data_IF_121201315485
#
_entry.id   IF_121201315485
#
_cell.length_a   1.000
_cell.length_b   1.000
_cell.length_c   1.000
_cell.angle_alpha   90.00
_cell.angle_beta   90.00
_cell.angle_gamma   90.00
#
_symmetry.space_group_name_H-M   'P 1'
#
loop_
_entity.id
_entity.type
_entity.pdbx_description
1 polymer ?
#
# COMPACT_ATOMS: atom_id res chain seq x y z
N UNK A 1 -8.54 14.44 12.48
CA UNK A 1 -7.35 14.46 13.05
C UNK A 1 -7.03 13.17 13.57
N UNK A 2 -5.51 13.10 13.48
CA UNK A 2 -5.32 11.56 12.75
C UNK A 2 -4.51 11.60 14.38
N UNK A 3 -4.11 10.01 14.56
CA UNK A 3 -3.35 9.72 15.83
C UNK A 3 -1.93 10.51 15.52
N UNK A 4 -0.99 10.24 16.70
CA UNK A 4 0.26 10.69 16.82
C UNK A 4 0.88 9.18 16.36
N UNK A 5 1.91 9.04 15.22
CA UNK A 5 3.27 7.72 14.81
C UNK A 5 4.50 8.31 15.23
N UNK A 6 4.78 7.28 14.99
CA UNK A 6 6.49 7.35 15.14
C UNK A 6 7.24 7.01 13.95
N UNK A 7 8.14 7.27 13.42
CA UNK A 7 8.52 6.78 12.67
C UNK A 7 9.77 6.32 12.81
N UNK A 8 10.15 4.72 12.69
CA UNK A 8 11.12 3.77 13.48
C UNK A 8 12.42 3.70 12.86
N UNK A 9 13.13 4.75 12.77
CA UNK A 9 14.55 4.78 12.56
C UNK A 9 15.23 3.54 12.35
N UNK A 10 15.28 2.84 11.57
CA UNK A 10 15.90 1.87 11.08
C UNK A 10 16.02 1.48 10.09
N UNK A 11 16.04 -0.06 9.17
CA UNK A 11 16.83 -0.51 7.85
C UNK A 11 15.30 -0.54 7.22
N UNK A 12 14.25 -0.03 7.51
CA UNK A 12 12.88 -0.78 7.04
C UNK A 12 11.67 0.75 7.70
N UNK A 13 11.47 1.31 6.20
CA UNK A 13 10.47 2.78 6.31
C UNK A 13 9.61 2.01 7.32
N UNK A 14 9.41 2.24 8.56
CA UNK A 14 8.24 1.84 9.44
C UNK A 14 7.85 2.85 10.08
N UNK A 15 6.51 2.50 10.57
CA UNK A 15 5.84 3.50 11.34
C UNK A 15 4.51 3.00 12.29
N UNK A 16 4.62 3.43 13.82
CA UNK A 16 3.99 3.00 14.26
C UNK A 16 2.71 3.76 14.64
N UNK A 17 1.73 3.26 15.30
CA UNK A 17 0.52 4.20 15.73
C UNK A 17 0.04 3.24 16.73
N UNK A 18 -0.82 4.13 17.82
CA UNK A 18 -1.79 3.13 18.80
C UNK A 18 -3.53 3.90 18.28
N UNK A 19 -3.90 3.45 18.45
CA UNK A 19 -5.97 3.71 18.33
C UNK A 19 -6.11 4.17 20.08
N UNK A 20 -6.80 5.01 20.07
CA UNK A 20 -7.60 4.83 21.20
C UNK A 20 -8.27 3.54 22.13
N UNK A 21 -8.70 2.74 20.86
CA UNK A 21 -8.66 1.15 21.61
C UNK A 21 -7.52 0.29 22.01
N UNK A 22 -6.28 0.89 21.96
CA UNK A 22 -4.82 0.16 22.34
C UNK A 22 -4.30 -1.26 21.54
N UNK A 23 -5.24 -0.82 20.01
CA UNK A 23 -4.74 -1.70 18.93
C UNK A 23 -3.59 -0.97 18.15
N UNK A 24 -2.24 -1.57 18.23
CA UNK A 24 -1.27 -1.26 17.46
C UNK A 24 -0.74 -1.16 16.17
N UNK A 25 -0.93 -0.42 15.08
CA UNK A 25 -0.25 -0.35 14.07
C UNK A 25 1.14 -0.26 13.84
N UNK A 26 1.91 -1.31 12.67
CA UNK A 26 3.09 -0.86 12.19
C UNK A 26 2.63 -0.88 10.45
N UNK A 27 2.80 0.12 9.66
CA UNK A 27 3.13 0.60 8.57
C UNK A 27 4.16 0.38 8.23
N UNK A 28 4.71 -0.24 6.99
CA UNK A 28 6.17 -0.68 6.59
C UNK A 28 5.82 -0.15 4.79
N UNK A 29 6.60 0.18 4.31
CA UNK A 29 7.12 0.86 2.84
C UNK A 29 8.67 -0.04 2.80
N UNK A 30 8.39 -1.59 2.09
CA UNK A 30 9.35 -2.26 2.04
C UNK A 30 9.87 -1.88 0.67
N UNK A 31 11.34 -2.05 0.50
CA UNK A 31 12.08 -1.57 -1.07
C UNK A 31 11.84 -3.01 -1.53
N UNK A 32 10.81 -3.14 -3.00
CA UNK A 32 10.62 -4.08 -3.29
C UNK A 32 10.20 -3.92 -5.25
N UNK A 33 11.95 -4.06 -5.50
CA UNK A 33 12.47 -3.60 -7.67
C UNK A 33 11.95 -4.60 -7.89
N UNK A 34 11.62 -5.81 -7.54
CA UNK A 34 10.98 -6.87 -8.91
C UNK A 34 9.99 -6.63 -9.06
N UNK A 35 9.06 -5.93 -8.59
CA UNK A 35 7.83 -5.80 -9.53
C UNK A 35 8.04 -5.34 -11.06
N UNK A 36 8.96 -4.53 -11.09
CA UNK A 36 9.39 -3.87 -12.47
C UNK A 36 10.46 -4.07 -13.00
N UNK A 37 11.18 -4.97 -12.09
CA UNK A 37 12.84 -5.39 -12.80
C UNK A 37 13.62 -5.16 -12.48
N UNK A 38 14.34 -5.52 -11.51
CA UNK A 38 15.64 -5.21 -11.00
C UNK A 38 16.61 -3.81 -11.78
N UNK A 39 16.96 -4.48 -13.28
CA UNK A 39 17.45 -3.49 -14.15
C UNK A 39 16.32 -2.31 -13.94
N UNK A 40 15.43 -2.21 -14.18
CA UNK A 40 14.55 -0.83 -14.21
C UNK A 40 15.27 0.43 -13.63
N UNK A 41 14.88 1.52 -14.20
CA UNK A 41 15.23 2.67 -14.11
C UNK A 41 14.53 3.09 -12.32
N UNK A 42 13.14 2.37 -12.82
CA UNK A 42 12.09 2.57 -11.39
C UNK A 42 12.76 2.01 -10.72
N UNK A 43 13.05 1.05 -10.53
CA UNK A 43 13.65 -0.17 -9.15
C UNK A 43 13.86 0.35 -7.98
N UNK A 44 14.98 1.40 -7.79
CA UNK A 44 14.61 2.63 -6.72
C UNK A 44 13.89 3.08 -6.05
N UNK A 45 12.83 3.39 -6.05
CA UNK A 45 11.32 4.13 -6.21
C UNK A 45 10.62 2.63 -5.67
N UNK A 46 10.44 1.79 -6.12
CA UNK A 46 9.61 0.62 -5.73
C UNK A 46 9.30 0.38 -4.40
N UNK A 47 8.15 0.51 -3.78
CA UNK A 47 8.08 0.33 -2.42
C UNK A 47 6.57 -0.74 -2.70
N UNK A 48 6.71 -1.90 -1.74
CA UNK A 48 5.55 -2.32 -0.68
C UNK A 48 5.35 -2.11 0.16
N UNK A 49 3.97 -1.75 0.49
CA UNK A 49 2.80 -1.16 1.43
C UNK A 49 2.15 -2.29 2.47
N UNK A 50 2.57 -2.80 3.54
CA UNK A 50 1.82 -3.39 4.41
C UNK A 50 1.29 -2.78 5.34
N UNK A 51 0.22 -2.86 5.81
CA UNK A 51 -0.56 -2.65 7.17
C UNK A 51 -0.71 -3.75 7.94
N UNK A 52 0.01 -3.44 9.28
CA UNK A 52 0.28 -4.83 10.15
C UNK A 52 -0.37 -4.68 11.58
N UNK A 53 -0.80 -5.54 12.15
CA UNK A 53 -1.80 -5.07 13.82
C UNK A 53 -0.56 -6.05 14.53
N UNK A 54 0.24 -5.01 14.88
CA UNK A 54 1.40 -5.06 15.31
C UNK A 54 1.01 -5.98 17.08
N UNK A 55 -0.28 -5.12 17.95
CA UNK A 55 -0.17 -5.74 18.57
C UNK A 55 -1.99 -5.67 18.72
N UNK A 56 -2.89 -6.22 19.62
CA UNK A 56 -4.60 -5.66 19.56
C UNK A 56 -4.64 -6.70 21.05
N UNK A 57 -4.82 -5.91 22.18
CA UNK A 57 -4.71 -6.26 23.77
C UNK A 57 -6.25 -6.90 23.57
N UNK A 58 -7.21 -6.27 22.97
CA UNK A 58 -8.61 -7.16 22.76
C UNK A 58 -8.88 -8.30 22.36
N UNK A 59 -8.01 -8.75 21.16
CA UNK A 59 -8.04 -10.24 20.56
C UNK A 59 -9.28 -10.18 19.64
N UNK A 60 -10.19 -8.78 19.29
CA UNK A 60 -11.57 -8.49 18.42
C UNK A 60 -11.03 -8.07 17.28
N UNK A 61 -11.45 -8.43 16.25
CA UNK A 61 -10.86 -7.71 14.76
C UNK A 61 -11.04 -6.64 14.92
N UNK A 62 -9.96 -5.46 14.52
CA UNK A 62 -10.24 -3.75 14.78
C UNK A 62 -11.69 -3.45 13.50
N UNK A 63 -12.57 -2.90 14.25
CA UNK A 63 -13.57 -2.34 13.69
C UNK A 63 -12.46 -1.06 12.73
N UNK A 64 -13.56 -0.25 11.72
CA UNK A 64 -13.75 0.85 10.96
C UNK A 64 -13.30 1.55 11.87
N UNK A 65 -12.25 2.51 11.76
CA UNK A 65 -12.10 3.75 12.35
C UNK A 65 -11.54 5.01 11.30
N UNK A 66 -12.00 5.86 11.48
CA UNK A 66 -11.60 7.26 10.40
C UNK A 66 -10.17 7.75 11.22
N UNK A 67 -9.92 7.52 12.16
CA UNK A 67 -8.72 8.34 12.34
C UNK A 67 -7.38 7.42 12.42
N UNK A 68 -7.63 6.23 11.87
CA UNK A 68 -7.55 5.14 11.15
C UNK A 68 -6.53 5.20 9.79
N UNK A 69 -7.92 5.83 9.32
CA UNK A 69 -8.02 6.17 8.06
C UNK A 69 -6.73 7.18 7.58
N UNK A 70 -6.95 8.86 8.42
CA UNK A 70 -6.22 9.89 8.36
C UNK A 70 -4.87 9.46 8.85
N UNK A 71 -4.16 8.59 10.07
CA UNK A 71 -3.14 8.68 10.09
C UNK A 71 -2.70 7.64 9.01
N UNK A 72 -2.83 6.86 8.23
CA UNK A 72 -2.17 6.37 7.25
C UNK A 72 -1.89 6.99 6.28
N UNK A 73 -3.31 8.30 5.96
CA UNK A 73 -2.73 9.00 5.06
C UNK A 73 -1.95 9.96 5.45
N UNK A 74 -1.71 10.36 6.42
CA UNK A 74 -0.57 11.35 7.19
C UNK A 74 0.84 10.54 6.96
N UNK A 75 0.72 9.13 7.03
CA UNK A 75 2.36 8.32 7.30
C UNK A 75 2.66 8.78 5.30
N UNK A 76 1.58 8.10 4.50
CA UNK A 76 2.06 8.38 3.38
C UNK A 76 2.11 9.55 3.10
N UNK A 77 1.83 11.21 3.25
CA UNK A 77 2.54 12.17 3.08
C UNK A 77 3.72 12.23 3.70
N UNK A 78 4.00 11.69 4.67
CA UNK A 78 5.19 12.10 5.00
C UNK A 78 6.50 11.10 4.66
N UNK A 79 5.87 9.59 4.24
CA UNK A 79 7.03 8.95 3.36
C UNK A 79 7.13 9.41 1.94
N UNK A 80 6.23 10.11 1.31
CA UNK A 80 6.40 10.42 -0.32
C UNK A 80 6.90 12.20 0.08
N UNK A 81 7.75 12.07 1.07
CA UNK A 81 8.03 13.94 1.24
C UNK A 81 9.82 13.70 0.92
N UNK A 82 10.34 12.60 0.37
CA UNK A 82 11.22 11.86 0.18
C UNK A 82 11.54 12.06 -1.18
N UNK A 83 10.45 11.79 -2.20
CA UNK A 83 10.43 12.22 -3.63
C UNK A 83 9.07 11.65 -4.32
N UNK A 84 8.98 12.61 -5.03
CA UNK A 84 8.07 12.19 -5.98
C UNK A 84 7.51 11.35 -6.89
N UNK A 85 9.27 10.70 -7.19
CA UNK A 85 8.91 9.78 -7.76
C UNK A 85 8.84 8.33 -7.47
N UNK A 86 8.60 8.49 -6.01
CA UNK A 86 8.06 6.40 -5.59
C UNK A 86 6.70 6.16 -5.81
N UNK A 87 6.88 4.74 -5.66
CA UNK A 87 5.81 4.26 -6.58
C UNK A 87 5.23 2.96 -5.21
N UNK A 88 4.71 3.08 -4.26
CA UNK A 88 4.30 2.30 -3.71
C UNK A 88 3.02 1.08 -4.40
N UNK A 89 3.34 -0.14 -4.05
CA UNK A 89 2.33 -0.88 -4.42
C UNK A 89 1.33 -1.92 -3.45
N UNK A 90 0.19 -2.49 -2.70
CA UNK A 90 -0.42 -2.73 -2.59
C UNK A 90 -0.97 -4.21 -2.66
N UNK A 91 -0.33 -5.24 -2.11
CA UNK A 91 -1.19 -6.59 -2.39
C UNK A 91 -1.89 -6.88 -1.17
N UNK A 92 -2.85 -7.36 -1.70
CA UNK A 92 -4.03 -7.74 -0.68
C UNK A 92 -3.54 -9.37 -0.28
N UNK A 93 -2.77 -10.14 0.98
CA UNK A 93 -2.91 -10.77 1.12
C UNK A 93 -4.28 -12.07 0.99
N UNK A 94 -4.16 -12.87 0.31
CA UNK A 94 -5.13 -14.18 0.34
C UNK A 94 -4.82 -15.31 0.82
N UNK A 95 -4.22 -15.19 1.93
CA UNK A 95 -4.12 -16.91 2.69
C UNK A 95 -5.29 -17.36 3.64
N UNK A 96 -6.04 -16.12 3.71
CA UNK A 96 -7.47 -16.58 4.72
C UNK A 96 -8.76 -15.86 3.81
N UNK A 97 -8.31 -16.11 2.48
CA UNK A 97 -9.56 -16.23 1.63
C UNK A 97 -10.60 -14.60 1.98
N UNK A 98 -9.95 -13.69 2.52
CA UNK A 98 -10.22 -12.05 3.18
C UNK A 98 -9.85 -10.88 2.14
N UNK A 99 -9.03 -11.31 0.77
CA UNK A 99 -8.32 -10.26 0.42
C UNK A 99 -9.22 -9.20 -0.62
N UNK A 100 -10.76 -9.47 -0.88
CA UNK A 100 -10.96 -8.93 -1.26
C UNK A 100 -11.90 -7.74 -0.21
N UNK A 101 -12.00 -8.26 1.50
CA UNK A 101 -12.39 -7.36 2.22
C UNK A 101 -10.93 -6.42 2.73
N UNK A 102 -9.91 -6.69 2.80
CA UNK A 102 -8.80 -5.86 2.88
C UNK A 102 -8.90 -5.21 1.76
N UNK A 103 -9.14 -5.40 0.13
CA UNK A 103 -9.20 -4.24 -1.02
C UNK A 103 -10.41 -3.16 -0.44
N UNK A 104 -11.49 -3.44 -0.02
CA UNK A 104 -12.36 -2.56 0.29
C UNK A 104 -12.28 -1.80 1.62
N UNK A 105 -11.88 -2.47 2.55
CA UNK A 105 -10.93 -1.67 3.83
C UNK A 105 -10.01 -0.42 3.20
N UNK A 106 -9.02 -0.93 2.66
CA UNK A 106 -8.16 -0.19 1.96
C UNK A 106 -8.60 0.70 1.06
N UNK A 107 -9.38 0.80 0.44
CA UNK A 107 -10.23 1.75 -0.54
C UNK A 107 -10.76 2.65 0.10
N UNK A 108 -11.57 2.31 1.23
CA UNK A 108 -12.16 3.30 2.07
C UNK A 108 -10.92 4.41 2.74
N UNK A 109 -10.03 3.67 3.22
CA UNK A 109 -8.53 4.56 3.59
C UNK A 109 -8.20 5.36 2.91
N UNK A 110 -8.04 5.16 1.51
CA UNK A 110 -7.44 5.31 0.59
C UNK A 110 -8.74 6.73 0.24
N UNK A 111 -9.49 6.93 -0.08
CA UNK A 111 -10.75 7.87 0.05
C UNK A 111 -10.00 9.33 0.94
N UNK A 112 -9.27 8.95 1.94
CA UNK A 112 -9.19 9.93 2.90
C UNK A 112 -7.21 10.82 2.16
N UNK A 113 -6.59 9.46 1.11
CA UNK A 113 -5.59 10.34 0.88
C UNK A 113 -6.03 11.78 -0.47
N UNK A 114 -7.34 11.13 -1.12
CA UNK A 114 -7.50 12.25 -1.98
C UNK A 114 -8.26 13.64 -1.77
N UNK A 115 -7.09 14.53 -1.53
CA UNK A 115 -7.03 15.60 -1.77
C UNK A 115 -6.27 16.76 -2.43
N UNK A 116 -5.77 15.72 -3.62
CA UNK A 116 -5.44 15.78 -5.14
C UNK A 116 -3.43 15.89 -5.06
N UNK A 117 -3.09 15.15 -3.90
CA UNK A 117 -1.82 14.76 -4.33
C UNK A 117 -1.58 13.47 -5.32
N UNK A 118 -2.47 12.21 -4.61
CA UNK A 118 -2.24 10.92 -5.06
C UNK A 118 -3.05 10.12 -6.18
N UNK A 119 -2.64 9.40 -7.07
CA UNK A 119 -3.81 8.38 -7.81
C UNK A 119 -3.27 7.14 -7.52
N UNK A 120 -4.19 6.32 -7.41
CA UNK A 120 -4.39 5.08 -7.34
C UNK A 120 -4.89 4.39 -8.39
N UNK A 121 -4.76 3.04 -8.80
CA UNK A 121 -4.75 2.14 -9.73
C UNK A 121 -5.11 0.57 -9.25
N UNK A 122 -6.19 -0.12 -9.65
CA UNK A 122 -6.63 -1.31 -8.69
C UNK A 122 -6.28 -2.17 -9.95
N UNK A 123 -5.92 -3.71 -9.31
CA UNK A 123 -6.05 -4.46 -11.10
C UNK A 123 -6.07 -5.66 -10.11
N UNK A 124 -6.11 -6.81 -10.46
CA UNK A 124 -6.26 -8.39 -9.68
C UNK A 124 -5.12 -9.17 -10.89
N UNK A 125 -4.65 -9.68 -9.98
CA UNK A 125 -3.48 -10.47 -10.47
C UNK A 125 -3.86 -11.90 -9.89
N UNK A 126 -4.25 -12.77 -11.16
CA UNK A 126 -4.71 -14.23 -10.59
C UNK A 126 -3.21 -15.48 -10.47
N UNK A 127 -3.36 -16.42 -9.58
CA UNK A 127 -2.18 -17.29 -10.08
C UNK A 127 -2.80 -18.67 -10.87
N UNK A 128 -2.16 -19.46 -10.78
CA UNK A 128 -2.60 -20.58 -11.77
C UNK A 128 -3.64 -21.26 -11.38
N UNK A 129 -4.02 -21.52 -10.20
CA UNK A 129 -5.04 -21.92 -9.63
C UNK A 129 -6.14 -21.12 -9.47
N UNK A 130 -6.62 -20.03 -10.05
CA UNK A 130 -7.44 -18.99 -10.37
C UNK A 130 -7.76 -17.97 -8.86
N UNK A 131 -6.87 -18.09 -8.01
CA UNK A 131 -7.12 -17.19 -7.01
C UNK A 131 -6.73 -15.48 -7.14
N UNK A 132 -7.52 -14.84 -6.73
CA UNK A 132 -7.10 -13.34 -6.65
C UNK A 132 -6.77 -12.75 -5.79
N UNK A 133 -5.53 -11.70 -6.26
CA UNK A 133 -4.88 -10.92 -5.56
C UNK A 133 -5.11 -9.94 -5.62
N UNK A 134 -5.89 -8.80 -5.36
CA UNK A 134 -5.87 -7.50 -5.38
C UNK A 134 -4.83 -6.67 -5.67
N UNK A 135 -4.78 -6.09 -6.55
CA UNK A 135 -3.47 -5.19 -6.38
C UNK A 135 -3.68 -3.41 -6.39
N UNK A 136 -3.05 -3.32 -5.72
CA UNK A 136 -3.29 -1.26 -6.18
C UNK A 136 -2.11 -0.95 -6.18
N UNK A 137 -1.63 -0.11 -7.62
CA UNK A 137 -0.46 0.88 -7.94
C UNK A 137 -0.82 2.28 -7.36
N UNK A 138 0.11 3.18 -6.16
CA UNK A 138 -0.75 4.30 -5.85
C UNK A 138 1.05 5.15 -5.68
N UNK A 139 1.09 6.35 -6.42
CA UNK A 139 1.93 7.33 -7.01
C UNK A 139 1.03 8.94 -6.26
N UNK A 140 2.22 9.56 -6.72
CA UNK A 140 2.14 11.18 -6.69
C UNK A 140 1.43 11.58 -8.09
N UNK A 141 0.11 12.37 -8.25
CA UNK A 141 -0.11 12.83 -9.64
C UNK A 141 0.81 13.36 -10.45
N UNK A 142 1.72 14.22 -9.67
CA UNK A 142 2.59 15.16 -9.96
C UNK A 142 4.15 14.25 -10.49
N UNK A 143 3.92 12.99 -10.33
CA UNK A 143 5.00 12.00 -10.76
C UNK A 143 5.82 12.39 -11.93
N UNK A 144 6.85 12.03 -12.28
CA UNK A 144 7.14 12.99 -13.86
C UNK A 144 7.36 11.77 -14.24
N UNK A 145 7.08 9.94 -14.04
CA UNK A 145 7.27 9.02 -14.65
C UNK A 145 5.64 8.56 -14.53
N UNK A 146 4.67 9.18 -14.48
CA UNK A 146 3.20 8.60 -14.15
C UNK A 146 2.86 7.85 -15.16
N UNK A 147 2.78 8.09 -16.43
CA UNK A 147 2.39 7.76 -17.57
C UNK A 147 3.38 6.00 -18.17
N UNK A 148 4.74 5.97 -17.73
CA UNK A 148 5.20 4.99 -18.07
C UNK A 148 5.25 3.87 -16.77
N UNK A 149 5.07 4.46 -15.43
CA UNK A 149 4.58 3.56 -14.71
C UNK A 149 3.26 2.89 -14.94
N UNK A 150 2.20 3.66 -15.31
CA UNK A 150 1.06 3.04 -14.76
C UNK A 150 1.18 2.10 -16.48
N UNK A 151 1.89 2.41 -17.73
CA UNK A 151 2.10 1.67 -18.64
C UNK A 151 2.49 0.17 -18.27
N UNK A 152 3.48 0.21 -17.67
CA UNK A 152 4.18 -1.24 -16.94
C UNK A 152 3.57 -1.48 -16.42
N UNK A 153 2.88 -1.12 -14.94
CA UNK A 153 2.00 -1.79 -14.39
C UNK A 153 0.95 -2.87 -15.08
N UNK A 154 0.54 -1.78 -15.76
CA UNK A 154 -0.59 -2.98 -16.47
C UNK A 154 -0.07 -4.00 -17.55
N UNK A 155 1.23 -3.52 -18.13
CA UNK A 155 1.85 -4.98 -18.85
C UNK A 155 2.11 -6.11 -17.75
N UNK A 156 2.52 -5.70 -16.80
CA UNK A 156 3.18 -6.73 -15.72
C UNK A 156 1.92 -7.93 -15.94
N UNK A 157 0.44 -6.71 -15.10
CA UNK A 157 -0.36 -7.55 -14.65
C UNK A 157 -1.17 -8.36 -15.47
N UNK A 158 -1.05 -8.15 -17.30
CA UNK A 158 -1.37 -8.42 -18.33
C UNK A 158 -0.87 -10.07 -18.91
N UNK A 159 0.70 -9.61 -18.00
CA UNK A 159 1.28 -11.15 -18.62
C UNK A 159 1.56 -11.86 -17.48
N UNK A 160 0.83 -11.65 -16.32
CA UNK A 160 0.64 -12.63 -15.64
C UNK A 160 -0.85 -13.52 -15.32
N UNK A 161 -1.85 -12.63 -16.18
CA UNK A 161 -2.98 -13.18 -16.34
C UNK A 161 -2.90 -13.80 -17.73
N UNK A 162 -2.03 -13.61 -18.45
CA UNK A 162 -2.08 -14.04 -20.49
C UNK A 162 -1.16 -15.57 -19.93
N UNK A 163 -0.25 -16.06 -19.25
CA UNK A 163 0.49 -17.30 -19.30
C UNK A 163 -0.35 -18.59 -18.05
N UNK A 164 -1.81 -18.56 -18.53
CA UNK A 164 -2.31 -19.47 -18.46
C UNK A 164 -3.47 -20.20 -19.36
#
# INVERSE_FOLDING_TARGET
MNYEFAYVSGTQNSYTFQTTKLVVYEIKFTHTPYLFGEDSLLAPYVYEFSIIVADNPTGLNPVFDERTSHTVAAIFTHFYEQSDELITIYICDSSDGRQLTRQRKFNYWFYYFVKDDFVKYDDIIRDADGEKYPVSLILKERNPYKSQIVSEFIAIISGYNSDK
#
